data_IF_192408564321
#
_entry.id   IF_192408564321
#
_cell.length_a   1.000
_cell.length_b   1.000
_cell.length_c   1.000
_cell.angle_alpha   90.00
_cell.angle_beta   90.00
_cell.angle_gamma   90.00
#
_symmetry.space_group_name_H-M   'P 1'
#
loop_
_entity.id
_entity.type
_entity.pdbx_description
1 polymer ?
#
# COMPACT_ATOMS: atom_id res chain seq x y z
N UNK A 1 0.52 -10.17 -16.90
CA UNK A 1 1.62 -9.05 -17.25
C UNK A 1 2.76 -8.97 -15.88
N UNK A 2 3.64 -9.55 -16.22
CA UNK A 2 5.00 -9.72 -15.58
C UNK A 2 5.67 -8.15 -14.76
N UNK A 3 5.55 -8.57 -13.32
CA UNK A 3 6.30 -7.72 -12.12
C UNK A 3 7.59 -7.02 -12.72
N UNK A 4 7.68 -5.88 -12.78
CA UNK A 4 9.41 -5.19 -13.27
C UNK A 4 10.19 -6.02 -12.49
N UNK A 5 11.28 -6.61 -13.11
CA UNK A 5 12.80 -6.01 -12.18
C UNK A 5 12.93 -5.23 -11.08
N UNK A 6 12.84 -5.08 -10.02
CA UNK A 6 12.73 -4.53 -8.58
C UNK A 6 11.87 -3.95 -7.80
N UNK A 7 10.56 -4.31 -8.53
CA UNK A 7 8.86 -4.31 -7.66
C UNK A 7 8.87 -5.17 -6.13
N UNK A 8 9.56 -5.80 -6.58
CA UNK A 8 9.18 -6.95 -5.31
C UNK A 8 10.15 -7.02 -4.10
N UNK A 9 10.93 -5.67 -4.18
CA UNK A 9 11.64 -4.87 -3.38
C UNK A 9 11.26 -3.42 -2.47
N UNK A 10 10.18 -3.24 -2.86
CA UNK A 10 9.35 -1.95 -2.74
C UNK A 10 9.32 -2.01 -1.17
N UNK A 11 8.91 -0.66 -0.70
CA UNK A 11 8.21 -0.28 0.76
C UNK A 11 6.95 0.25 0.57
N UNK A 12 6.04 -0.69 1.08
CA UNK A 12 4.92 0.24 0.90
C UNK A 12 4.82 0.94 1.78
N UNK A 13 4.16 2.39 1.32
CA UNK A 13 3.61 3.39 2.25
C UNK A 13 2.58 3.39 2.42
N UNK A 14 1.46 3.35 3.34
CA UNK A 14 0.06 3.72 2.83
C UNK A 14 -0.55 4.11 4.31
N UNK A 15 -1.49 5.17 3.87
CA UNK A 15 -2.43 5.80 4.92
C UNK A 15 -3.59 7.06 4.57
N UNK A 16 -3.39 8.37 5.36
CA UNK A 16 -3.81 9.03 4.55
C UNK A 16 -3.01 10.35 3.70
N UNK A 17 -3.65 10.56 2.46
CA UNK A 17 -2.80 11.50 1.77
C UNK A 17 -2.63 12.83 2.25
N UNK A 18 -3.42 13.41 3.49
CA UNK A 18 -3.08 14.58 4.28
C UNK A 18 -1.74 14.45 5.18
N UNK A 19 -1.76 13.14 5.76
CA UNK A 19 -0.38 12.90 6.52
C UNK A 19 0.87 13.44 6.33
N UNK A 20 1.27 14.19 6.69
CA UNK A 20 2.54 14.82 6.45
C UNK A 20 3.85 14.05 7.11
N UNK A 21 3.75 13.02 7.62
CA UNK A 21 4.79 11.87 8.36
C UNK A 21 4.69 11.59 6.88
N UNK A 22 3.86 10.50 6.22
CA UNK A 22 3.87 9.25 5.31
C UNK A 22 4.32 10.37 4.20
N UNK A 23 4.14 11.36 4.18
CA UNK A 23 5.35 12.34 2.45
C UNK A 23 6.80 12.27 3.04
N UNK A 24 7.07 12.41 4.44
CA UNK A 24 8.39 12.80 4.83
C UNK A 24 9.07 11.41 4.71
N UNK A 25 8.41 10.49 5.33
CA UNK A 25 8.71 8.98 5.27
C UNK A 25 9.58 8.92 3.72
N UNK A 26 8.31 8.84 2.90
CA UNK A 26 8.48 8.84 1.49
C UNK A 26 9.47 9.45 0.58
N UNK A 27 9.52 10.67 0.92
CA UNK A 27 10.32 11.21 0.70
C UNK A 27 12.16 11.21 0.56
N UNK A 28 12.21 10.63 2.22
CA UNK A 28 13.50 10.33 2.59
C UNK A 28 13.57 8.47 1.90
N UNK A 29 12.90 7.51 2.18
CA UNK A 29 13.13 6.53 1.36
C UNK A 29 13.42 6.64 0.22
N UNK A 30 12.76 7.53 -0.37
CA UNK A 30 13.25 8.09 -2.04
C UNK A 30 14.75 8.67 -1.96
N UNK A 31 14.97 9.37 -1.13
CA UNK A 31 16.46 9.86 -1.17
C UNK A 31 17.39 8.89 -0.39
N UNK A 32 17.39 7.97 -0.09
CA UNK A 32 18.25 6.62 0.24
C UNK A 32 18.16 5.34 -0.77
N UNK A 33 17.67 5.88 -2.01
CA UNK A 33 17.47 4.44 -3.34
C UNK A 33 16.47 3.75 -3.42
N UNK A 34 15.49 3.80 -1.80
CA UNK A 34 14.51 2.64 -1.90
C UNK A 34 13.70 2.86 -2.76
N UNK A 35 12.90 1.96 -3.30
CA UNK A 35 12.00 2.04 -3.76
C UNK A 35 10.18 2.32 -3.26
N UNK A 36 9.72 3.11 -3.54
CA UNK A 36 8.57 3.20 -2.70
C UNK A 36 7.17 3.38 -3.61
N UNK A 37 6.52 2.58 -3.09
CA UNK A 37 4.97 2.07 -3.74
C UNK A 37 3.92 3.03 -2.67
N UNK A 38 3.61 3.91 -2.52
CA UNK A 38 2.76 4.91 -2.41
C UNK A 38 1.59 4.65 -2.43
N UNK A 39 0.76 4.45 -1.26
CA UNK A 39 -0.79 3.90 -1.49
C UNK A 39 -1.44 5.11 -0.51
N UNK A 40 -1.64 6.21 -1.07
CA UNK A 40 -2.06 7.39 -0.11
C UNK A 40 -3.77 7.58 -0.66
N UNK A 41 -4.63 7.37 0.22
CA UNK A 41 -5.99 7.99 0.17
C UNK A 41 -6.67 8.73 0.88
N UNK A 42 -7.60 9.64 0.73
CA UNK A 42 -8.60 10.36 0.91
C UNK A 42 -9.96 10.88 0.43
N UNK A 43 -10.87 11.62 1.15
CA UNK A 43 -12.26 11.91 0.29
C UNK A 43 -12.62 12.08 -0.76
N UNK A 44 -11.20 12.58 -1.77
CA UNK A 44 -11.66 13.22 -3.01
C UNK A 44 -11.21 12.05 -4.03
N UNK A 45 -10.09 11.37 -3.23
CA UNK A 45 -9.00 10.61 -4.31
C UNK A 45 -8.83 9.10 -3.31
N UNK A 46 -9.76 8.20 -4.08
CA UNK A 46 -9.58 6.75 -3.51
C UNK A 46 -9.18 6.19 -4.68
N UNK A 47 -7.85 5.42 -4.35
CA UNK A 47 -7.33 4.91 -5.52
C UNK A 47 -8.33 3.14 -5.60
N UNK A 48 -8.59 2.65 -7.07
CA UNK A 48 -9.17 1.87 -7.73
C UNK A 48 -8.39 0.40 -6.58
N UNK A 49 -9.20 -0.38 -5.93
CA UNK A 49 -8.32 -1.77 -5.34
C UNK A 49 -9.23 -3.00 -5.90
N UNK A 50 -8.32 -3.90 -6.87
CA UNK A 50 -9.21 -5.30 -6.53
C UNK A 50 -8.37 -6.16 -6.28
N UNK A 51 -8.77 -7.69 -5.83
CA UNK A 51 -8.32 -8.61 -5.31
C UNK A 51 -8.69 -10.00 -5.72
N UNK A 52 -7.88 -10.47 -6.55
CA UNK A 52 -7.82 -11.81 -6.85
C UNK A 52 -8.00 -12.35 -5.65
N UNK A 53 -8.87 -13.28 -5.29
CA UNK A 53 -9.15 -14.40 -4.16
C UNK A 53 -8.32 -15.47 -4.44
N UNK A 54 -8.33 -16.11 -5.49
CA UNK A 54 -7.69 -17.86 -6.30
C UNK A 54 -6.34 -17.36 -5.91
N UNK A 55 -5.78 -16.38 -6.84
CA UNK A 55 -4.09 -16.29 -6.97
C UNK A 55 -3.74 -15.22 -5.61
N UNK A 56 -4.70 -14.68 -4.52
CA UNK A 56 -4.67 -14.02 -3.41
C UNK A 56 -3.44 -12.37 -4.23
N UNK A 57 -3.25 -12.64 -5.40
CA UNK A 57 -3.27 -11.01 -6.11
C UNK A 57 -3.83 -9.78 -5.76
N UNK A 58 -3.39 -8.96 -5.38
CA UNK A 58 -3.64 -7.44 -5.02
C UNK A 58 -3.66 -6.51 -6.16
N UNK A 59 -3.87 -5.84 -6.71
CA UNK A 59 -3.68 -4.52 -7.66
C UNK A 59 -4.36 -3.24 -7.13
N UNK A 60 -3.50 -2.24 -7.19
CA UNK A 60 -3.95 -0.41 -6.76
C UNK A 60 -4.12 0.27 -7.95
N UNK A 61 -4.81 0.85 -8.39
CA UNK A 61 -4.90 1.28 -9.65
C UNK A 61 -4.49 0.81 -10.77
N UNK A 62 -4.52 -0.23 -10.77
CA UNK A 62 -4.16 -1.54 -12.04
C UNK A 62 -2.81 -2.03 -12.24
N UNK A 63 -1.98 -1.56 -11.18
CA UNK A 63 -0.54 -1.79 -10.80
C UNK A 63 -0.69 -3.06 -9.54
N UNK A 64 -0.01 -4.24 -9.86
CA UNK A 64 0.26 -5.02 -8.85
C UNK A 64 0.77 -4.38 -7.54
N UNK A 65 0.03 -4.75 -6.40
CA UNK A 65 0.60 -4.59 -5.01
C UNK A 65 1.60 -5.70 -4.91
N UNK A 66 3.19 -5.42 -4.78
CA UNK A 66 4.37 -6.27 -4.20
C UNK A 66 5.04 -5.15 -4.10
N UNK A 67 5.66 -5.95 -2.39
CA UNK A 67 6.51 -5.20 -1.73
C UNK A 67 6.92 -5.90 -0.71
N UNK A 68 8.58 -5.55 -0.45
CA UNK A 68 9.03 -6.64 0.61
C UNK A 68 8.56 -6.17 2.32
N UNK A 69 8.57 -5.52 2.21
CA UNK A 69 8.18 -4.74 3.29
C UNK A 69 6.74 -3.29 3.64
N UNK A 70 6.18 -3.33 4.44
CA UNK A 70 4.84 -2.11 4.59
C UNK A 70 5.09 -1.75 5.86
N UNK A 71 5.03 -0.08 5.28
CA UNK A 71 4.51 0.93 6.75
C UNK A 71 3.32 1.59 6.42
N UNK A 72 2.47 1.07 7.33
CA UNK A 72 1.02 1.70 7.56
C UNK A 72 0.31 2.60 8.44
N UNK A 73 -0.41 3.93 8.15
CA UNK A 73 -0.52 4.69 9.39
C UNK A 73 -2.08 4.65 9.12
N UNK A 74 -3.34 4.40 9.82
CA UNK A 74 -4.18 4.63 10.12
C UNK A 74 -4.69 6.02 9.74
N UNK A 75 -5.67 6.12 8.99
CA UNK A 75 -5.67 7.58 8.29
C UNK A 75 -7.13 8.23 9.41
N UNK A 76 -5.99 8.99 10.15
CA UNK A 76 -6.91 10.00 10.95
C UNK A 76 -7.04 11.45 10.30
N UNK A 77 -6.39 11.79 9.21
CA UNK A 77 -6.32 13.15 8.80
C UNK A 77 -7.58 13.34 7.82
N UNK A 78 -7.66 12.41 7.43
CA UNK A 78 -9.35 12.70 6.35
C UNK A 78 -10.28 12.43 6.68
N UNK A 79 -10.53 12.17 8.14
CA UNK A 79 -11.74 12.00 8.67
C UNK A 79 -12.94 12.61 9.09
N UNK A 80 -12.77 14.15 9.08
CA UNK A 80 -13.61 14.84 9.38
C UNK A 80 -14.49 15.27 7.66
N UNK A 81 -15.20 15.16 7.50
CA UNK A 81 -16.71 15.57 7.01
C UNK A 81 -17.18 14.71 6.18
N UNK A 82 -17.36 13.64 5.83
CA UNK A 82 -18.55 12.47 4.52
C UNK A 82 -18.56 11.55 5.78
N UNK A 83 -19.72 11.63 5.43
CA UNK A 83 -20.26 9.65 6.15
C UNK A 83 -19.31 8.60 5.29
N UNK A 84 -19.03 7.60 6.30
CA UNK A 84 -18.64 6.34 6.37
C UNK A 84 -17.04 6.61 6.24
N UNK A 85 -16.52 7.88 6.50
CA UNK A 85 -15.28 8.43 6.14
C UNK A 85 -14.13 6.96 7.25
N UNK A 86 -14.86 7.02 8.44
CA UNK A 86 -14.01 5.92 8.91
C UNK A 86 -13.98 4.99 8.24
N UNK A 87 -15.23 3.80 8.19
CA UNK A 87 -15.45 2.53 7.65
C UNK A 87 -14.36 2.65 6.56
N UNK A 88 -14.32 3.82 5.59
CA UNK A 88 -13.15 3.60 4.36
C UNK A 88 -12.03 3.38 4.86
N UNK A 89 -11.38 4.75 5.78
CA UNK A 89 -9.94 4.23 6.61
C UNK A 89 -9.57 3.16 6.68
N UNK A 90 -10.67 2.08 7.80
CA UNK A 90 -10.53 0.66 8.58
C UNK A 90 -10.42 -0.16 7.09
N UNK A 91 -10.94 0.04 6.11
CA UNK A 91 -11.38 -0.98 5.12
C UNK A 91 -9.62 -0.62 3.84
N UNK A 92 -9.13 0.13 3.97
CA UNK A 92 -8.18 0.62 3.32
C UNK A 92 -6.95 0.23 4.27
N UNK A 93 -6.96 0.84 5.31
CA UNK A 93 -5.61 0.02 6.26
C UNK A 93 -5.95 -1.52 6.66
N UNK A 94 -7.23 -2.28 6.54
CA UNK A 94 -7.20 -3.60 6.37
C UNK A 94 -6.57 -4.37 5.12
N UNK A 95 -7.14 -3.81 4.50
CA UNK A 95 -6.96 -4.50 2.88
C UNK A 95 -5.50 -4.39 2.25
N UNK A 96 -5.11 -3.45 2.67
CA UNK A 96 -3.40 -3.11 2.43
C UNK A 96 -2.45 -3.80 3.26
N UNK A 97 -2.64 -4.30 4.37
CA UNK A 97 -2.50 -4.65 5.35
C UNK A 97 -2.45 -6.06 5.42
N UNK A 98 -3.48 -6.94 5.26
CA UNK A 98 -3.32 -8.09 4.22
C UNK A 98 -2.99 -8.12 2.76
N UNK A 99 -2.89 -7.33 1.79
CA UNK A 99 -2.01 -7.51 1.00
C UNK A 99 -0.43 -7.44 0.93
N UNK A 100 -0.17 -6.56 1.67
CA UNK A 100 0.94 -6.17 1.97
C UNK A 100 1.67 -7.86 2.82
N UNK A 101 1.11 -8.29 3.22
CA UNK A 101 0.96 -9.83 4.29
C UNK A 101 1.40 -10.91 3.28
N UNK A 102 0.67 -10.93 2.02
CA UNK A 102 0.59 -12.11 1.49
C UNK A 102 2.10 -12.07 0.26
N UNK A 103 2.41 -10.69 0.16
CA UNK A 103 3.25 -10.92 -1.03
C UNK A 103 4.71 -11.29 -0.16
N UNK A 104 4.61 -11.04 0.67
CA UNK A 104 5.88 -11.63 1.76
C UNK A 104 5.99 -12.67 1.89
N UNK A 105 5.53 -13.61 1.54
CA UNK A 105 5.15 -15.11 1.88
C UNK A 105 5.68 -15.75 0.51
N UNK A 106 6.07 -15.15 -0.50
CA UNK A 106 6.12 -15.71 -1.82
C UNK A 106 7.31 -15.44 -2.38
N UNK A 107 8.49 -14.72 -1.35
CA UNK A 107 9.95 -14.79 -1.40
C UNK A 107 10.46 -15.83 -0.64
N UNK A 108 10.15 -16.14 -0.08
CA UNK A 108 10.56 -17.53 1.09
C UNK A 108 10.80 -18.89 0.63
N UNK A 109 10.84 -19.16 -0.62
CA UNK A 109 10.55 -20.92 -0.87
C UNK A 109 11.75 -20.71 -2.71
N UNK A 110 13.17 -20.16 -2.11
CA UNK A 110 14.13 -20.86 -3.04
C UNK A 110 14.73 -20.63 -2.36
N UNK A 111 15.56 -22.04 -1.77
CA UNK A 111 16.94 -22.13 -0.61
C UNK A 111 17.13 -24.06 -1.34
N UNK A 112 17.87 -24.20 -1.40
CA UNK A 112 18.76 -25.54 -2.31
C UNK A 112 18.05 -26.55 -1.95
#
# INVERSE_FOLDING_TARGET
MAVRPGDDGALLISGGARDPNLHALAAAARTAGVMVHAVLHDAESEPALSWDLETGEMTVAGRPLVCAAAFQRYDVFSVPQAAGAIDRAQAWFSALGAGASHTTQSVSSTGP
#
